data_IF_169173365767
#
_entry.id   IF_169173365767
#
_cell.length_a   1.000
_cell.length_b   1.000
_cell.length_c   1.000
_cell.angle_alpha   90.00
_cell.angle_beta   90.00
_cell.angle_gamma   90.00
#
_symmetry.space_group_name_H-M   'P 1'
#
loop_
_entity.id
_entity.type
_entity.pdbx_description
1 polymer ?
#
# COMPACT_ATOMS: atom_id res chain seq x y z
N UNK A 1 -17.36 18.75 -13.49
CA UNK A 1 -15.88 19.23 -12.55
C UNK A 1 -15.83 19.09 -11.05
N UNK A 2 -15.50 18.16 -10.69
CA UNK A 2 -15.61 17.83 -9.06
C UNK A 2 -14.35 18.24 -8.32
N UNK A 3 -14.37 19.09 -7.85
CA UNK A 3 -13.02 19.71 -7.03
C UNK A 3 -13.14 19.40 -5.66
N UNK A 4 -12.65 18.34 -4.92
CA UNK A 4 -12.77 18.09 -3.84
C UNK A 4 -11.70 19.77 -3.25
N UNK A 5 -12.18 20.11 -2.16
CA UNK A 5 -11.45 20.55 -1.44
C UNK A 5 -9.95 20.49 -0.91
N UNK A 6 -10.03 18.98 -0.09
CA UNK A 6 -8.85 18.57 0.21
C UNK A 6 -7.89 17.85 -1.03
N UNK A 7 -8.45 18.06 -2.32
CA UNK A 7 -7.35 17.51 -3.16
C UNK A 7 -6.52 19.13 -3.79
N UNK A 8 -7.00 20.24 -2.91
CA UNK A 8 -6.08 21.43 -3.60
C UNK A 8 -4.42 21.54 -3.58
N UNK A 9 -4.11 20.64 -2.51
CA UNK A 9 -2.20 20.23 -2.23
C UNK A 9 -1.95 18.86 -2.53
N UNK A 10 -2.58 17.99 -3.46
CA UNK A 10 -2.32 16.62 -3.09
C UNK A 10 -1.46 16.85 -4.81
N UNK A 11 -0.56 15.71 -5.23
CA UNK A 11 -0.19 15.58 -6.47
C UNK A 11 -1.28 15.28 -7.09
N UNK A 12 -1.22 15.79 -8.67
CA UNK A 12 -2.48 15.40 -9.75
C UNK A 12 -2.21 13.60 -9.60
N UNK A 13 -1.53 12.88 -9.51
CA UNK A 13 -1.73 11.58 -9.83
C UNK A 13 -2.25 10.65 -8.31
N UNK A 14 -2.42 11.62 -6.96
CA UNK A 14 -3.03 11.21 -5.92
C UNK A 14 -4.52 11.57 -6.13
N UNK A 15 -4.80 12.84 -6.85
CA UNK A 15 -6.19 13.26 -6.62
C UNK A 15 -6.97 11.86 -7.67
N UNK A 16 -6.10 11.89 -9.08
CA UNK A 16 -6.81 10.53 -10.08
C UNK A 16 -6.74 9.17 -9.41
N UNK A 17 -5.95 8.94 -8.50
CA UNK A 17 -5.82 7.43 -7.79
C UNK A 17 -7.17 7.42 -7.27
N UNK A 18 -7.59 8.63 -6.02
CA UNK A 18 -8.34 8.60 -5.17
C UNK A 18 -9.90 9.03 -5.86
N UNK A 19 -9.70 9.56 -7.21
CA UNK A 19 -11.61 9.95 -8.24
C UNK A 19 -11.78 8.28 -8.32
N UNK A 20 -10.75 7.64 -9.26
CA UNK A 20 -10.72 6.67 -9.35
C UNK A 20 -11.06 5.53 -8.73
N UNK A 21 -10.62 5.11 -7.86
CA UNK A 21 -10.88 4.51 -6.79
C UNK A 21 -12.36 4.72 -5.79
N UNK A 22 -12.98 5.65 -5.89
CA UNK A 22 -14.37 6.35 -5.41
C UNK A 22 -15.20 5.22 -5.95
N UNK A 23 -14.64 4.30 -7.24
CA UNK A 23 -15.63 3.65 -8.55
C UNK A 23 -17.14 4.65 -8.33
N UNK A 24 -16.99 5.66 -8.58
CA UNK A 24 -17.95 6.97 -8.77
C UNK A 24 -18.31 7.65 -9.64
N UNK A 25 -16.65 7.88 -10.72
CA UNK A 25 -16.38 8.47 -10.92
C UNK A 25 -15.33 7.79 -12.69
N UNK A 26 -15.77 7.86 -13.50
CA UNK A 26 -15.24 6.80 -14.60
C UNK A 26 -14.22 7.96 -15.68
N UNK A 27 -14.86 9.24 -15.82
CA UNK A 27 -13.69 10.27 -16.29
C UNK A 27 -13.32 11.68 -15.18
N UNK A 28 -11.70 11.62 -15.74
CA UNK A 28 -11.19 12.51 -15.09
C UNK A 28 -10.81 13.76 -15.62
N UNK A 29 -11.34 15.14 -15.63
CA UNK A 29 -10.97 16.20 -16.67
C UNK A 29 -9.95 17.14 -15.78
N UNK A 30 -8.59 17.41 -16.05
CA UNK A 30 -7.89 18.66 -15.86
C UNK A 30 -8.28 20.16 -15.75
N UNK A 31 -8.65 20.79 -15.34
CA UNK A 31 -9.18 21.90 -15.54
C UNK A 31 -8.60 23.07 -15.43
N UNK A 32 -6.94 22.92 -15.39
CA UNK A 32 -6.35 24.09 -15.49
C UNK A 32 -5.47 24.01 -16.40
N UNK A 33 -5.13 24.87 -16.84
CA UNK A 33 -4.52 24.65 -18.81
C UNK A 33 -3.14 25.63 -18.30
N UNK A 34 -1.73 25.10 -18.73
CA UNK A 34 -1.09 23.73 -19.37
C UNK A 34 -0.98 22.91 -18.15
N UNK A 35 -1.62 21.33 -18.57
CA UNK A 35 -1.30 20.57 -17.20
C UNK A 35 0.56 20.58 -18.24
N UNK A 36 1.43 19.70 -16.89
CA UNK A 36 2.86 20.03 -17.71
C UNK A 36 2.62 18.32 -18.40
N UNK A 37 3.92 18.06 -19.31
CA UNK A 37 3.99 16.78 -19.82
C UNK A 37 4.57 15.80 -18.71
N UNK A 38 5.25 15.81 -18.05
CA UNK A 38 5.41 14.89 -17.00
C UNK A 38 3.87 14.62 -16.16
N UNK A 39 3.05 15.84 -15.90
CA UNK A 39 1.54 15.51 -15.42
C UNK A 39 1.01 14.45 -16.21
N UNK A 40 1.10 15.17 -17.68
CA UNK A 40 0.44 13.83 -18.07
C UNK A 40 0.75 13.00 -18.72
N UNK A 41 1.71 12.06 -18.70
CA UNK A 41 3.02 11.23 -18.57
C UNK A 41 2.30 10.35 -17.44
N UNK A 42 2.89 10.84 -15.88
CA UNK A 42 2.63 10.31 -14.52
C UNK A 42 0.95 9.91 -14.74
N UNK A 43 0.36 10.77 -15.41
CA UNK A 43 -1.54 10.51 -15.35
C UNK A 43 -2.18 9.02 -16.29
N UNK A 44 -0.89 9.14 -17.34
CA UNK A 44 -0.99 7.64 -18.17
C UNK A 44 -0.49 6.60 -18.11
N UNK A 45 0.42 6.60 -16.90
CA UNK A 45 1.56 5.62 -16.58
C UNK A 45 0.16 5.07 -15.18
N UNK A 46 -0.54 5.54 -14.74
CA UNK A 46 -1.36 5.09 -13.75
C UNK A 46 -2.52 4.10 -13.94
N UNK A 47 -2.67 2.60 -13.10
CA UNK A 47 -4.03 1.73 -13.48
C UNK A 47 -5.00 2.23 -12.75
N UNK A 48 -6.02 2.15 -13.47
CA UNK A 48 -7.55 2.39 -13.52
C UNK A 48 -7.85 1.51 -12.91
N UNK A 49 -7.95 0.35 -12.96
CA UNK A 49 -8.35 -0.99 -12.41
C UNK A 49 -7.88 -1.49 -10.64
N UNK A 50 -6.62 -1.15 -10.55
CA UNK A 50 -5.85 -1.23 -9.16
C UNK A 50 -5.31 -0.01 -8.86
N UNK A 51 -5.66 -0.13 -7.52
CA UNK A 51 -5.14 1.02 -6.49
C UNK A 51 -3.70 0.47 -6.12
N UNK A 52 -2.46 1.29 -6.89
CA UNK A 52 -1.02 0.97 -6.53
C UNK A 52 -0.78 2.16 -5.60
N UNK A 53 -0.58 2.15 -4.57
CA UNK A 53 -0.03 2.93 -3.23
C UNK A 53 1.65 3.21 -3.29
N UNK A 54 2.32 3.99 -2.82
CA UNK A 54 3.55 4.54 -2.96
C UNK A 54 3.99 4.54 -1.72
N UNK A 55 4.97 4.15 -1.89
CA UNK A 55 5.92 3.32 -0.61
C UNK A 55 7.29 3.80 -0.90
N UNK A 56 7.71 4.02 0.48
CA UNK A 56 8.94 4.05 1.18
C UNK A 56 10.03 3.11 1.82
N UNK A 57 10.27 2.24 1.46
CA UNK A 57 10.75 0.95 2.40
C UNK A 57 12.21 1.18 3.20
N UNK A 58 11.84 0.46 4.47
CA UNK A 58 12.75 0.32 5.43
C UNK A 58 14.00 0.17 5.31
N UNK A 59 15.26 0.68 5.74
CA UNK A 59 16.89 0.21 5.46
C UNK A 59 16.83 -0.78 6.31
N UNK A 60 17.93 -1.84 5.71
CA UNK A 60 18.20 -3.17 5.70
C UNK A 60 17.07 -4.22 5.58
N UNK A 61 15.93 -4.01 4.63
CA UNK A 61 14.77 -5.01 4.55
C UNK A 61 15.74 -5.62 3.65
N UNK A 62 15.45 -7.74 3.65
CA UNK A 62 15.89 -8.07 2.57
C UNK A 62 15.44 -8.27 1.40
N UNK A 63 16.07 -8.88 0.24
CA UNK A 63 15.37 -9.14 -1.24
C UNK A 63 14.41 -9.47 -1.36
N UNK A 64 13.82 -10.56 -0.31
CA UNK A 64 12.68 -11.18 -0.29
C UNK A 64 11.93 -10.22 0.31
N UNK A 65 11.56 -9.29 0.95
CA UNK A 65 10.89 -8.35 1.51
C UNK A 65 10.55 -7.61 0.63
N UNK A 66 11.35 -7.16 0.03
CA UNK A 66 11.29 -6.05 -1.19
C UNK A 66 10.75 -6.48 -1.86
N UNK A 67 10.68 -7.95 -2.46
CA UNK A 67 10.41 -8.72 -3.86
C UNK A 67 8.41 -8.90 -3.42
N UNK A 68 8.15 -9.53 -1.75
CA UNK A 68 7.56 -9.79 -1.58
C UNK A 68 6.60 -8.35 -1.93
N UNK A 69 6.75 -6.84 -1.36
CA UNK A 69 6.04 -5.64 -1.68
C UNK A 69 5.97 -5.39 -2.94
N UNK A 70 6.82 -5.82 -3.90
CA UNK A 70 7.21 -4.53 -5.09
C UNK A 70 6.48 -5.96 -6.33
N UNK A 71 6.40 -7.46 -6.38
CA UNK A 71 6.49 -8.00 -7.74
C UNK A 71 5.04 -8.95 -7.48
N UNK A 72 4.81 -8.72 -5.92
CA UNK A 72 3.32 -9.51 -5.51
C UNK A 72 2.13 -9.08 -6.07
N UNK A 73 0.68 -9.74 -6.69
CA UNK A 73 0.01 -8.92 -6.79
C UNK A 73 -0.79 -8.89 -5.36
N UNK A 74 -0.86 -7.97 -4.41
CA UNK A 74 -1.56 -8.41 -3.47
C UNK A 74 -3.13 -7.79 -3.52
N UNK A 75 -3.92 -8.82 -2.49
CA UNK A 75 -5.20 -9.08 -2.63
C UNK A 75 -5.74 -8.98 -1.31
N UNK A 76 -6.41 -7.85 -0.72
CA UNK A 76 -6.72 -7.99 0.60
C UNK A 76 -8.04 -8.75 0.78
N UNK A 77 -7.83 -9.88 1.98
CA UNK A 77 -8.62 -11.02 2.11
C UNK A 77 -10.31 -10.11 2.62
N UNK A 78 -10.58 -10.95 2.62
CA UNK A 78 -12.66 -11.09 3.07
C UNK A 78 -12.45 -11.11 4.19
N UNK A 79 -11.95 -11.37 5.47
CA UNK A 79 -11.95 -11.17 6.56
C UNK A 79 -11.57 -9.45 7.22
N UNK A 80 -12.40 -8.88 7.26
CA UNK A 80 -12.19 -7.33 7.63
C UNK A 80 -11.52 -7.11 9.20
N UNK A 81 -10.50 -6.72 9.09
CA UNK A 81 -9.71 -6.61 10.28
C UNK A 81 -9.76 -4.60 10.55
N UNK A 82 -10.29 -4.19 11.52
CA UNK A 82 -10.10 -3.12 12.15
C UNK A 82 -8.25 -2.40 12.22
N UNK A 83 -7.41 -3.12 12.14
CA UNK A 83 -6.27 -2.90 12.92
C UNK A 83 -5.52 -2.99 11.70
N UNK A 84 -5.68 -4.05 10.45
CA UNK A 84 -4.66 -4.38 9.48
C UNK A 84 -5.61 -4.73 8.24
N UNK A 85 -4.98 -4.30 6.87
CA UNK A 85 -5.46 -5.08 5.93
C UNK A 85 -4.25 -6.06 5.48
N UNK A 86 -4.81 -7.02 5.15
CA UNK A 86 -4.22 -8.51 5.13
C UNK A 86 -3.84 -9.06 3.36
N UNK A 87 -2.51 -9.16 3.22
CA UNK A 87 -2.35 -9.68 2.11
C UNK A 87 -1.47 -10.96 2.31
N UNK A 88 -2.75 -12.50 2.05
CA UNK A 88 -2.13 -13.70 3.26
C UNK A 88 -1.41 -14.28 2.03
N UNK A 89 -1.16 -14.26 0.48
CA UNK A 89 -0.93 -15.31 -0.66
C UNK A 89 0.58 -15.15 -0.57
N UNK A 90 1.57 -14.10 0.25
CA UNK A 90 3.03 -14.08 -0.42
C UNK A 90 3.70 -14.85 0.74
N UNK A 91 3.09 -15.03 1.99
CA UNK A 91 3.19 -16.51 2.86
C UNK A 91 3.00 -17.96 2.16
N UNK A 92 1.80 -18.00 1.68
CA UNK A 92 2.13 -19.51 0.82
C UNK A 92 3.08 -19.61 -0.07
N UNK A 93 3.44 -18.71 -0.73
CA UNK A 93 4.66 -18.34 -1.85
C UNK A 93 6.00 -18.68 -1.27
N UNK A 94 6.13 -18.14 -0.49
CA UNK A 94 7.59 -18.06 0.02
C UNK A 94 7.53 -18.74 1.65
N UNK A 95 6.69 -19.83 2.08
CA UNK A 95 6.55 -20.26 2.80
C UNK A 95 7.86 -20.99 3.40
N UNK A 96 8.80 -21.35 2.71
CA UNK A 96 10.35 -22.34 2.49
C UNK A 96 11.06 -21.27 2.58
N UNK A 97 11.07 -20.09 2.81
CA UNK A 97 12.01 -18.57 2.76
C UNK A 97 12.36 -18.31 4.34
N UNK A 98 13.13 -17.80 4.47
CA UNK A 98 13.36 -17.08 5.44
C UNK A 98 13.44 -15.27 6.20
N UNK A 99 12.19 -15.18 6.64
CA UNK A 99 12.16 -13.86 6.63
C UNK A 99 12.71 -13.74 8.60
N UNK A 100 14.32 -12.75 8.41
CA UNK A 100 14.60 -12.87 9.72
C UNK A 100 14.29 -12.24 10.63
N UNK A 101 13.92 -12.01 11.56
CA UNK A 101 13.04 -11.01 12.76
C UNK A 101 13.74 -9.51 12.69
N UNK A 102 13.34 -8.19 12.33
CA UNK A 102 14.17 -6.94 12.60
C UNK A 102 13.93 -5.78 14.47
N UNK A 103 14.52 -5.42 14.42
CA UNK A 103 14.19 -4.35 15.81
C UNK A 103 12.69 -4.43 16.00
N UNK A 104 11.82 -4.83 17.04
CA UNK A 104 10.91 -4.33 17.18
C UNK A 104 10.54 -2.92 17.33
N UNK A 105 9.53 -2.14 16.91
CA UNK A 105 9.16 -1.11 16.66
C UNK A 105 7.36 -0.96 16.70
N UNK A 106 7.05 0.07 17.29
CA UNK A 106 5.65 0.14 17.42
C UNK A 106 4.77 0.24 16.27
N UNK A 107 3.99 -0.29 15.82
CA UNK A 107 3.68 -0.02 14.24
C UNK A 107 2.10 0.85 14.22
N UNK A 108 2.42 1.49 13.52
CA UNK A 108 1.53 2.93 13.08
C UNK A 108 0.55 3.03 11.79
N UNK A 109 -0.32 3.55 12.08
CA UNK A 109 -1.26 3.48 10.52
C UNK A 109 -0.24 3.84 9.28
N UNK A 110 -0.75 3.30 8.30
CA UNK A 110 0.17 3.26 7.02
C UNK A 110 1.73 2.79 6.95
N UNK A 111 1.86 1.95 8.05
CA UNK A 111 3.33 1.20 8.24
C UNK A 111 2.69 -0.50 7.27
N UNK A 112 4.10 -0.71 6.16
CA UNK A 112 3.62 -2.04 5.56
C UNK A 112 4.38 -2.99 6.59
N UNK A 113 4.06 -4.14 7.11
CA UNK A 113 4.57 -5.58 8.09
C UNK A 113 4.86 -6.58 7.27
N UNK A 114 5.68 -7.03 7.32
CA UNK A 114 6.07 -8.83 7.16
C UNK A 114 5.59 -9.55 8.22
N UNK A 115 5.03 -10.64 8.81
CA UNK A 115 5.26 -11.17 9.50
C UNK A 115 6.35 -11.94 9.56
N UNK A 116 7.30 -12.53 10.60
CA UNK A 116 8.95 -12.98 10.34
C UNK A 116 8.38 -14.17 11.09
N UNK A 117 9.74 -14.79 10.96
CA UNK A 117 10.22 -16.56 11.60
C UNK A 117 9.79 -16.41 13.12
N UNK A 118 9.34 -15.62 13.43
CA UNK A 118 8.72 -15.55 14.78
C UNK A 118 7.01 -15.87 15.03
N UNK A 119 6.43 -15.87 13.83
CA UNK A 119 5.58 -16.36 13.83
C UNK A 119 5.24 -17.10 12.84
N UNK A 120 5.33 -18.47 13.02
CA UNK A 120 5.87 -19.80 12.36
C UNK A 120 4.12 -20.05 11.74
N UNK A 121 3.08 -19.13 12.00
CA UNK A 121 1.45 -19.65 11.90
C UNK A 121 1.92 -18.72 10.35
N UNK A 122 2.19 -17.10 10.67
CA UNK A 122 1.74 -16.29 9.52
C UNK A 122 2.88 -15.58 9.09
N UNK A 123 4.17 -16.41 9.33
CA UNK A 123 5.68 -15.88 7.88
C UNK A 123 5.15 -15.99 6.90
N UNK A 124 5.80 -14.73 6.36
CA UNK A 124 5.65 -13.79 4.65
C UNK A 124 4.19 -13.39 4.75
N UNK A 125 3.87 -13.59 5.69
CA UNK A 125 1.72 -12.30 5.15
C UNK A 125 2.66 -11.26 5.28
N UNK A 126 2.13 -10.09 4.37
CA UNK A 126 2.06 -8.90 4.18
C UNK A 126 0.91 -8.26 4.51
N UNK A 127 1.29 -7.24 5.71
CA UNK A 127 0.17 -6.46 5.96
C UNK A 127 0.15 -4.76 5.67
N UNK A 128 -1.02 -4.26 6.14
CA UNK A 128 -0.80 -2.31 5.58
C UNK A 128 -1.82 -2.42 7.42
N UNK A 129 -1.13 -1.02 7.96
CA UNK A 129 -1.38 -1.34 9.13
C UNK A 129 -2.41 -0.15 9.07
N UNK A 130 -3.57 0.10 10.34
CA UNK A 130 -4.52 0.62 9.80
C UNK A 130 -4.70 1.43 11.41
N UNK A 131 -4.19 0.85 12.50
CA UNK A 131 -4.41 2.00 14.14
C UNK A 131 -3.02 1.48 14.65
N UNK A 132 -3.08 2.07 14.95
CA UNK A 132 -1.55 2.12 15.91
C UNK A 132 -1.76 0.83 17.05
N UNK A 133 -0.69 0.00 17.14
CA UNK A 133 -0.68 -1.30 17.64
C UNK A 133 0.52 -1.36 18.27
N UNK A 134 0.83 -2.31 19.58
CA UNK A 134 2.29 -2.92 20.27
C UNK A 134 2.86 -4.03 19.11
N UNK A 135 3.83 -4.22 19.01
CA UNK A 135 4.70 -5.39 18.25
C UNK A 135 5.74 -5.90 19.41
N UNK A 136 5.18 -7.01 19.09
CA UNK A 136 5.99 -8.19 20.09
C UNK A 136 7.09 -8.67 19.24
N UNK A 137 7.65 -8.10 18.40
CA UNK A 137 8.81 -8.65 17.47
C UNK A 137 8.49 -10.04 16.84
N UNK A 138 7.33 -9.96 16.55
CA UNK A 138 6.87 -11.25 15.15
C UNK A 138 6.84 -10.53 13.87
N UNK A 139 6.87 -9.38 13.97
CA UNK A 139 6.49 -9.09 12.71
C UNK A 139 7.14 -7.63 12.19
N UNK A 140 8.13 -7.82 10.98
CA UNK A 140 8.89 -6.58 11.13
C UNK A 140 8.24 -5.30 10.04
N UNK A 141 8.82 -4.24 10.16
CA UNK A 141 8.15 -3.20 9.55
C UNK A 141 9.08 -2.79 8.52
N UNK A 142 8.87 -3.28 7.78
CA UNK A 142 9.48 -2.94 6.21
C UNK A 142 9.29 -1.78 4.68
N UNK A 143 7.70 -1.02 5.88
CA UNK A 143 8.48 0.07 5.17
C UNK A 143 7.26 0.82 5.46
N UNK A 144 6.78 1.87 4.62
CA UNK A 144 5.75 2.51 4.88
C UNK A 144 4.85 3.39 3.52
N UNK A 145 3.29 3.76 3.60
CA UNK A 145 2.85 4.44 2.58
C UNK A 145 3.45 5.89 2.66
N UNK A 146 3.45 6.63 1.26
CA UNK A 146 3.88 7.83 1.78
C UNK A 146 2.90 9.09 2.07
N UNK A 147 2.77 9.65 3.09
CA UNK A 147 1.70 10.57 3.56
C UNK A 147 0.48 10.87 2.86
N UNK A 148 1.19 11.37 1.62
CA UNK A 148 0.01 11.78 0.95
C UNK A 148 -1.07 10.60 0.29
N UNK A 149 -0.64 9.74 0.52
CA UNK A 149 -1.47 8.37 -0.11
C UNK A 149 -2.13 8.05 1.36
N UNK A 150 -1.88 7.72 2.22
CA UNK A 150 -2.35 7.23 3.16
C UNK A 150 -3.57 7.35 3.77
N UNK A 151 -4.33 8.06 2.86
CA UNK A 151 -5.40 8.15 2.71
C UNK A 151 -6.49 7.08 2.23
N UNK A 152 -5.81 6.80 1.08
CA UNK A 152 -6.49 6.01 0.20
C UNK A 152 -5.91 4.49 0.59
N UNK A 153 -5.08 4.14 1.37
CA UNK A 153 -5.89 2.81 1.99
C UNK A 153 -6.87 2.58 2.46
N UNK A 154 -7.80 3.28 3.15
CA UNK A 154 -9.20 3.03 3.28
C UNK A 154 -9.53 2.80 1.79
N UNK A 155 -9.44 3.40 0.89
CA UNK A 155 -10.52 2.79 0.15
C UNK A 155 -9.92 1.21 -0.63
N UNK A 156 -9.32 0.81 -0.16
CA UNK A 156 -9.00 -1.12 -0.53
C UNK A 156 -10.28 -1.91 0.33
N UNK A 157 -11.34 -2.07 -0.64
CA UNK A 157 -12.23 -3.19 -0.05
C UNK A 157 -11.94 -4.30 0.20
N UNK A 158 -12.67 -5.24 0.48
CA UNK A 158 -12.32 -6.49 1.05
C UNK A 158 -12.76 -7.54 -0.75
N UNK A 159 -11.67 -8.55 -0.99
CA UNK A 159 -11.52 -8.93 -2.22
C UNK A 159 -10.72 -7.78 -3.08
N UNK A 160 -10.33 -6.94 -2.71
CA UNK A 160 -9.59 -6.41 -4.13
C UNK A 160 -8.10 -6.87 -4.12
N UNK A 161 -7.47 -6.08 -4.89
CA UNK A 161 -6.26 -6.44 -5.31
C UNK A 161 -5.96 -4.85 -5.77
N UNK A 162 -4.47 -5.15 -4.77
CA UNK A 162 -3.81 -3.48 -4.78
C UNK A 162 -2.33 -4.02 -4.77
N UNK A 163 -1.40 -2.56 -5.12
CA UNK A 163 0.11 -2.99 -5.66
C UNK A 163 0.79 -1.67 -4.72
N UNK A 164 2.04 -2.26 -5.28
CA UNK A 164 2.83 -0.99 -4.30
C UNK A 164 3.71 -0.62 -5.27
N UNK A 165 4.33 0.91 -5.53
CA UNK A 165 5.37 1.46 -6.02
C UNK A 165 6.18 2.34 -5.27
N UNK A 166 7.46 2.33 -5.93
CA UNK A 166 8.69 2.96 -5.29
C UNK A 166 8.30 4.22 -5.09
N UNK A 167 8.36 5.30 -4.09
CA UNK A 167 8.27 6.60 -4.00
C UNK A 167 9.15 7.23 -5.16
#
# INVERSE_FOLDING_TARGET
>A
MFKLEEHRHLPITVQAKDLWHSQLIDDLIIGNMYASEEELEALGRLNRSTLSLKVELSDGISQLEQKIILEEKHFNRGDVSAYVIRSTQPRVKYKDESVPPLAPQTLMPGDLTIDNDLDIRYKGELNIVLKEMPNEGKTNVVGKVVESERFLIHQIRPWETFSFTMK
#
